data_IF_471090054914
#
_entry.id   IF_471090054914
#
_cell.length_a   1.000
_cell.length_b   1.000
_cell.length_c   1.000
_cell.angle_alpha   90.00
_cell.angle_beta   90.00
_cell.angle_gamma   90.00
#
_symmetry.space_group_name_H-M   'P 1'
#
loop_
_entity.id
_entity.type
_entity.pdbx_description
1 polymer ?
#
# COMPACT_ATOMS: atom_id res chain seq x y z
N UNK A 1 -6.74 -13.26 19.91
CA UNK A 1 -7.21 -11.93 20.63
C UNK A 1 -6.49 -12.01 22.24
N UNK A 2 -5.54 -11.68 22.31
CA UNK A 2 -4.51 -11.77 23.42
C UNK A 2 -4.07 -10.49 23.95
N UNK A 3 -4.49 -9.46 23.87
CA UNK A 3 -3.88 -8.22 24.26
C UNK A 3 -4.43 -7.97 26.41
N UNK A 4 -6.02 -8.56 26.47
CA UNK A 4 -6.58 -8.39 27.94
C UNK A 4 -6.06 -9.03 29.08
N UNK A 5 -4.94 -9.84 28.85
CA UNK A 5 -4.51 -10.98 30.00
C UNK A 5 -2.77 -9.78 30.16
N UNK A 6 -2.75 -8.89 29.44
CA UNK A 6 -1.37 -8.43 29.97
C UNK A 6 -1.25 -7.26 30.42
N UNK A 7 -0.72 -7.32 31.73
CA UNK A 7 -0.28 -6.34 32.85
C UNK A 7 0.60 -5.03 32.43
N UNK A 8 0.70 -5.62 31.30
CA UNK A 8 2.03 -3.94 30.74
C UNK A 8 0.38 -3.36 30.33
N UNK A 9 1.13 -2.40 30.21
CA UNK A 9 -0.25 -0.84 29.59
C UNK A 9 0.69 -0.84 28.10
N UNK A 10 0.03 0.03 26.80
CA UNK A 10 0.76 0.20 25.75
C UNK A 10 1.76 1.93 26.42
N UNK A 11 2.96 1.66 26.52
CA UNK A 11 3.42 2.72 26.33
C UNK A 11 3.19 4.27 25.64
N UNK A 12 2.39 4.23 24.56
CA UNK A 12 1.60 4.83 23.67
C UNK A 12 0.05 4.51 22.97
N UNK A 13 -0.52 5.23 23.64
CA UNK A 13 -2.08 5.38 23.70
C UNK A 13 -3.04 6.60 22.67
N UNK A 14 -3.27 6.12 21.04
CA UNK A 14 -3.60 7.21 20.30
C UNK A 14 -5.04 7.30 20.79
N UNK A 15 -5.28 8.13 21.30
CA UNK A 15 -7.34 8.28 21.64
C UNK A 15 -8.20 8.73 20.41
N UNK A 16 -7.20 9.65 20.09
CA UNK A 16 -7.65 10.43 18.52
C UNK A 16 -7.41 11.83 18.92
N UNK A 17 -7.63 13.06 18.43
CA UNK A 17 -8.65 12.61 16.86
C UNK A 17 -7.18 12.14 15.64
N UNK A 18 -8.19 11.36 14.93
CA UNK A 18 -6.69 10.98 14.14
C UNK A 18 -7.36 12.19 12.97
N UNK A 19 -6.75 13.40 13.09
CA UNK A 19 -6.99 14.46 11.90
C UNK A 19 -5.78 15.50 12.85
N UNK A 20 -5.22 15.35 11.21
CA UNK A 20 -3.70 16.50 11.17
C UNK A 20 -3.48 17.42 10.71
N UNK A 21 -2.47 18.31 10.52
CA UNK A 21 -1.98 19.27 9.63
C UNK A 21 -0.93 18.65 9.48
N UNK A 22 -0.07 17.74 7.99
CA UNK A 22 0.68 17.58 7.56
C UNK A 22 1.56 18.98 6.94
N UNK A 23 2.82 18.69 6.70
CA UNK A 23 3.69 19.77 5.65
C UNK A 23 3.01 19.67 4.63
N UNK A 24 3.11 18.35 4.14
CA UNK A 24 2.51 18.10 2.33
C UNK A 24 1.41 17.54 2.62
N UNK A 25 -0.11 17.55 1.45
CA UNK A 25 -1.26 16.76 1.31
C UNK A 25 -0.79 15.30 1.24
N UNK A 26 -1.78 13.91 2.16
CA UNK A 26 -1.49 12.70 1.92
C UNK A 26 -2.16 12.17 0.39
N UNK A 27 -1.24 10.85 0.04
CA UNK A 27 -1.96 10.29 -0.69
C UNK A 27 -2.51 9.17 -0.16
N UNK A 28 -3.85 8.43 0.06
CA UNK A 28 -3.59 7.47 0.77
C UNK A 28 -4.55 6.21 -0.34
N UNK A 29 -3.76 5.46 -0.08
CA UNK A 29 -4.23 4.31 -1.53
C UNK A 29 -5.21 2.56 -0.81
N UNK A 30 -6.43 2.90 -1.19
CA UNK A 30 -6.84 1.17 -0.72
C UNK A 30 -7.45 0.55 -2.19
N UNK A 31 -7.50 -0.72 -1.69
CA UNK A 31 -8.17 -1.46 -2.71
C UNK A 31 -9.95 -1.99 -1.90
N UNK A 32 -10.31 -2.28 -3.75
CA UNK A 32 -11.82 -2.70 -3.63
C UNK A 32 -11.83 -4.30 -2.77
N UNK A 33 -11.03 -4.88 -3.16
CA UNK A 33 -11.22 -6.38 -1.88
C UNK A 33 -10.16 -6.71 -1.26
N UNK A 34 -9.85 -5.86 -0.46
CA UNK A 34 -8.75 -6.05 0.71
C UNK A 34 -9.68 -6.42 1.88
N UNK A 35 -8.84 -7.56 2.63
CA UNK A 35 -9.65 -8.43 3.78
C UNK A 35 -9.19 -7.59 4.92
N UNK A 36 -8.25 -7.09 4.96
CA UNK A 36 -7.11 -6.57 5.84
C UNK A 36 -7.73 -5.07 6.46
N UNK A 37 -7.41 -4.44 5.33
CA UNK A 37 -7.44 -2.71 5.17
C UNK A 37 -8.68 -2.31 4.22
N UNK A 38 -10.10 -2.49 4.21
CA UNK A 38 -10.76 -2.02 3.20
C UNK A 38 -10.81 -0.73 2.99
N UNK A 39 -11.01 -0.52 1.74
CA UNK A 39 -10.92 1.02 0.80
C UNK A 39 -11.79 1.75 1.91
N UNK A 40 -13.13 1.56 2.33
CA UNK A 40 -13.66 2.38 2.94
C UNK A 40 -12.51 3.86 4.25
N UNK A 41 -11.98 2.43 4.97
CA UNK A 41 -11.08 2.52 5.87
C UNK A 41 -9.70 4.03 5.24
N UNK A 42 -9.07 4.14 3.82
CA UNK A 42 -8.51 4.91 3.07
C UNK A 42 -9.12 6.34 3.08
N UNK A 43 -10.24 5.80 2.08
CA UNK A 43 -11.47 7.44 2.64
C UNK A 43 -11.93 7.83 3.54
N UNK A 44 -12.20 7.31 4.95
CA UNK A 44 -12.01 7.59 6.23
C UNK A 44 -11.16 8.57 6.58
N UNK A 45 -9.50 8.07 6.38
CA UNK A 45 -8.78 8.44 7.20
C UNK A 45 -8.31 9.94 6.08
N UNK A 46 -8.42 9.73 4.62
CA UNK A 46 -8.40 11.02 3.72
C UNK A 46 -9.22 12.53 4.37
N UNK A 47 -10.35 12.18 4.68
CA UNK A 47 -10.98 13.13 5.31
C UNK A 47 -11.03 13.99 6.62
N UNK A 48 -9.77 12.89 7.46
CA UNK A 48 -9.02 13.70 8.26
C UNK A 48 -7.48 14.76 8.46
N UNK A 49 -7.20 14.65 7.00
CA UNK A 49 -6.54 15.76 6.94
C UNK A 49 -5.88 16.51 5.94
N UNK A 50 -5.46 17.31 5.94
CA UNK A 50 -5.65 18.83 5.29
C UNK A 50 -5.61 18.27 3.82
N UNK A 51 -6.25 18.49 2.83
CA UNK A 51 -5.53 18.73 1.43
C UNK A 51 -5.22 16.62 0.73
N UNK A 52 -5.89 15.84 1.92
CA UNK A 52 -5.80 14.45 1.78
C UNK A 52 -6.29 13.96 0.51
N UNK A 53 -6.09 13.04 -0.33
CA UNK A 53 -6.89 12.75 -1.48
C UNK A 53 -6.51 10.75 -0.71
N UNK A 54 -7.72 10.66 -1.61
CA UNK A 54 -7.88 8.50 -1.03
C UNK A 54 -7.91 7.90 -2.93
N UNK A 55 -7.21 7.16 -3.27
CA UNK A 55 -6.57 6.38 -4.00
C UNK A 55 -7.65 5.63 -4.03
N UNK A 56 -8.60 4.91 -4.88
CA UNK A 56 -9.30 3.99 -5.25
C UNK A 56 -8.32 2.62 -6.40
N UNK A 57 -7.75 1.68 -5.70
CA UNK A 57 -7.62 0.30 -6.62
C UNK A 57 -8.78 -0.27 -6.76
N UNK A 58 -9.28 -0.60 -7.72
CA UNK A 58 -9.91 -1.52 -8.54
C UNK A 58 -9.20 -3.19 -8.43
N UNK A 59 -9.36 -3.83 -7.17
CA UNK A 59 -8.12 -5.05 -7.19
C UNK A 59 -8.62 -5.98 -6.17
N UNK A 60 -8.37 -7.12 -6.31
CA UNK A 60 -8.27 -8.03 -4.83
C UNK A 60 -6.71 -8.16 -4.22
N UNK A 61 -6.66 -8.08 -2.65
CA UNK A 61 -5.71 -8.77 -1.96
C UNK A 61 -5.82 -8.10 -0.73
N UNK A 62 -4.43 -8.07 -0.18
CA UNK A 62 -4.31 -7.16 0.90
C UNK A 62 -2.91 -6.04 0.41
N UNK A 63 -3.06 -4.75 0.62
CA UNK A 63 -1.90 -3.13 -0.23
C UNK A 63 -2.41 -3.26 -1.40
N UNK A 64 -2.50 -1.95 -2.30
CA UNK A 64 -2.01 -1.73 -3.36
C UNK A 64 -0.89 -2.61 -4.22
N UNK A 65 -0.25 -3.23 -3.52
CA UNK A 65 1.02 -4.19 -3.88
C UNK A 65 0.15 -5.47 -4.19
N UNK A 66 -0.82 -6.09 -4.07
CA UNK A 66 -1.18 -7.24 -4.31
C UNK A 66 -1.03 -7.28 -5.72
N UNK A 67 -1.77 -6.30 -6.38
CA UNK A 67 -2.27 -6.87 -7.68
C UNK A 67 -1.65 -5.38 -8.84
N UNK A 68 -1.03 -5.67 -9.83
CA UNK A 68 -0.42 -4.63 -10.35
C UNK A 68 -1.62 -3.66 -11.38
N UNK A 69 -0.98 -2.37 -10.84
CA UNK A 69 -1.75 -1.19 -11.87
C UNK A 69 -1.11 -0.54 -12.09
N UNK A 70 -0.54 -0.04 -13.34
CA UNK A 70 0.02 0.86 -14.42
C UNK A 70 -0.67 2.49 -13.96
N UNK A 71 -1.94 2.25 -13.52
CA UNK A 71 -2.81 3.52 -13.33
C UNK A 71 -1.95 4.29 -11.93
N UNK A 72 -2.40 3.42 -10.67
CA UNK A 72 -1.92 3.42 -9.29
C UNK A 72 -0.18 3.65 -9.47
N UNK A 73 0.31 2.89 -10.36
CA UNK A 73 2.02 3.06 -10.07
C UNK A 73 2.18 4.25 -10.67
N UNK A 74 1.82 5.00 -11.83
CA UNK A 74 2.04 6.44 -11.87
C UNK A 74 1.76 7.36 -11.13
N UNK A 75 0.46 6.92 -10.34
CA UNK A 75 0.23 8.08 -9.55
C UNK A 75 0.80 8.35 -7.90
N UNK A 76 1.64 6.96 -7.88
CA UNK A 76 2.45 7.00 -6.78
C UNK A 76 3.57 7.08 -6.94
N UNK A 77 4.64 7.32 -8.41
CA UNK A 77 5.53 8.29 -8.63
C UNK A 77 5.69 9.51 -9.00
N UNK A 78 4.49 9.82 -9.29
CA UNK A 78 4.07 11.28 -9.76
C UNK A 78 3.55 11.93 -7.99
N UNK A 79 3.33 11.78 -7.32
CA UNK A 79 3.28 12.12 -5.82
C UNK A 79 4.82 11.80 -5.27
N UNK A 80 5.51 11.11 -5.07
CA UNK A 80 7.01 11.45 -5.00
C UNK A 80 8.07 12.20 -5.70
N UNK A 81 7.85 12.31 -6.41
CA UNK A 81 8.50 13.43 -7.78
C UNK A 81 7.74 14.59 -7.40
N UNK A 82 6.75 15.22 -7.86
CA UNK A 82 5.95 16.39 -7.43
C UNK A 82 5.67 16.73 -5.98
N UNK A 83 5.12 15.76 -5.67
CA UNK A 83 3.80 16.14 -4.38
C UNK A 83 2.09 16.11 -5.15
N UNK A 84 2.19 15.94 -6.58
CA UNK A 84 0.86 15.89 -6.87
C UNK A 84 -0.05 14.81 -6.69
N UNK A 85 -1.76 15.36 -6.17
CA UNK A 85 -2.60 14.24 -6.18
C UNK A 85 -3.36 13.93 -7.27
N UNK A 86 -3.97 12.66 -7.11
CA UNK A 86 -4.82 12.60 -8.30
C UNK A 86 -6.25 12.96 -8.14
N UNK A 87 -7.29 13.66 -9.07
CA UNK A 87 -8.27 14.08 -8.55
C UNK A 87 -8.95 13.56 -7.75
N UNK A 88 -9.88 13.98 -6.96
CA UNK A 88 -10.73 13.61 -5.99
C UNK A 88 -12.25 12.14 -6.49
N UNK A 89 -11.98 10.78 -6.09
CA UNK A 89 -12.48 9.79 -6.21
C UNK A 89 -11.85 9.45 -7.65
N UNK A 90 -10.93 9.42 -7.61
CA UNK A 90 -10.10 8.47 -9.03
C UNK A 90 -10.04 7.03 -8.55
N UNK A 91 -10.38 6.44 -9.32
CA UNK A 91 -10.39 4.81 -9.40
C UNK A 91 -9.27 4.40 -10.41
N UNK A 92 -8.62 3.38 -10.17
CA UNK A 92 -7.33 2.93 -11.33
C UNK A 92 -7.75 1.39 -11.04
N UNK A 93 -8.18 1.09 -11.93
CA UNK A 93 -8.13 -0.64 -12.58
C UNK A 93 -7.21 -1.15 -12.20
N UNK A 94 -7.31 -2.90 -12.03
CA UNK A 94 -6.26 -3.79 -12.30
C UNK A 94 -5.63 -4.30 -12.93
N UNK A 95 -4.74 -4.30 -13.69
CA UNK A 95 -3.98 -4.78 -15.26
C UNK A 95 -3.82 -6.53 -14.95
N UNK A 96 -3.54 -6.67 -13.85
CA UNK A 96 -3.48 -7.94 -13.33
C UNK A 96 -5.11 -8.69 -12.83
N UNK A 97 -5.41 -9.60 -13.53
CA UNK A 97 -6.52 -10.47 -13.15
C UNK A 97 -5.99 -12.05 -12.08
N UNK A 98 -6.73 -12.16 -11.17
CA UNK A 98 -6.26 -13.14 -10.22
C UNK A 98 -6.46 -14.58 -11.24
N UNK A 99 -6.75 -15.15 -12.11
CA UNK A 99 -7.17 -15.85 -13.11
C UNK A 99 -6.99 -15.79 -14.33
N UNK A 100 -6.06 -14.36 -15.11
CA UNK A 100 -5.38 -14.39 -16.33
C UNK A 100 -6.82 -13.93 -17.10
N UNK A 101 -6.55 -13.68 -18.25
CA UNK A 101 -7.23 -12.68 -19.26
C UNK A 101 -8.85 -14.03 -19.32
N UNK A 102 -9.87 -13.17 -19.51
CA UNK A 102 -10.76 -14.26 -20.28
C UNK A 102 -10.62 -15.13 -21.39
N UNK A 103 -11.47 -15.95 -22.20
CA UNK A 103 -11.05 -16.93 -23.18
C UNK A 103 -10.98 -16.40 -24.50
N UNK A 104 -11.43 -14.51 -24.49
CA UNK A 104 -12.06 -14.51 -25.24
C UNK A 104 -11.05 -12.67 -25.71
N UNK A 105 -10.71 -12.53 -24.55
CA UNK A 105 -9.26 -11.63 -24.19
C UNK A 105 -7.10 -11.85 -24.90
N UNK A 106 -7.63 -12.99 -24.96
CA UNK A 106 -6.39 -13.72 -24.17
C UNK A 106 -4.93 -13.45 -25.65
N UNK A 107 -5.58 -13.11 -27.03
CA UNK A 107 -5.42 -13.22 -28.28
C UNK A 107 -3.66 -11.92 -28.61
N UNK A 108 -3.93 -11.14 -27.03
CA UNK A 108 -3.01 -9.65 -27.49
C UNK A 108 -2.46 -9.53 -26.48
N UNK A 109 -3.56 -9.06 -25.35
CA UNK A 109 -3.12 -8.54 -24.09
C UNK A 109 -2.20 -9.34 -23.27
N UNK A 110 -1.62 -10.42 -23.52
CA UNK A 110 -0.79 -11.50 -23.15
C UNK A 110 0.53 -10.95 -22.92
N UNK A 111 1.22 -10.11 -24.06
CA UNK A 111 2.98 -9.94 -23.78
C UNK A 111 2.82 -8.76 -22.85
N UNK A 112 2.35 -7.92 -23.02
CA UNK A 112 2.29 -6.38 -22.36
C UNK A 112 2.01 -7.04 -20.83
N UNK A 113 0.65 -7.44 -20.62
CA UNK A 113 0.42 -7.54 -19.09
C UNK A 113 1.47 -8.74 -18.30
N UNK A 114 2.51 -10.12 -19.47
CA UNK A 114 3.03 -10.59 -18.59
C UNK A 114 4.19 -10.13 -18.51
N UNK A 115 5.02 -8.64 -19.34
CA UNK A 115 6.33 -8.14 -19.25
C UNK A 115 5.69 -7.28 -17.64
N UNK A 116 4.51 -6.82 -18.06
CA UNK A 116 4.03 -6.12 -16.79
C UNK A 116 3.98 -6.77 -15.17
N UNK A 117 3.64 -7.91 -14.96
CA UNK A 117 3.43 -8.99 -14.32
C UNK A 117 4.80 -9.11 -13.59
N UNK A 118 6.19 -9.70 -14.40
CA UNK A 118 7.71 -9.73 -14.21
C UNK A 118 8.14 -8.22 -13.48
N UNK A 119 7.60 -7.31 -13.98
CA UNK A 119 7.98 -5.78 -13.43
C UNK A 119 7.52 -5.75 -12.04
N UNK A 120 6.29 -6.48 -11.91
CA UNK A 120 5.03 -6.56 -10.74
C UNK A 120 6.04 -7.17 -9.73
N UNK A 121 6.54 -8.86 -10.11
CA UNK A 121 7.39 -9.50 -9.26
C UNK A 121 8.62 -8.76 -8.76
N UNK A 122 8.90 -8.10 -9.73
CA UNK A 122 10.42 -7.13 -9.30
C UNK A 122 10.38 -6.45 -8.12
N UNK A 123 8.77 -5.81 -8.42
CA UNK A 123 9.23 -4.47 -7.12
C UNK A 123 8.33 -5.12 -5.57
N UNK A 124 7.59 -6.21 -5.42
CA UNK A 124 7.16 -7.17 -4.80
C UNK A 124 8.70 -7.84 -4.25
N UNK A 125 9.59 -8.14 -5.03
CA UNK A 125 10.79 -8.55 -4.58
C UNK A 125 11.73 -7.84 -4.03
N UNK A 126 11.96 -6.70 -4.57
CA UNK A 126 13.11 -5.53 -4.46
C UNK A 126 12.38 -5.13 -2.58
N UNK A 127 10.95 -4.45 -2.33
CA UNK A 127 10.16 -4.62 -1.31
C UNK A 127 10.74 -5.54 -0.48
N UNK A 128 10.78 -6.90 -0.57
CA UNK A 128 11.17 -8.00 0.29
C UNK A 128 12.59 -7.87 0.58
N UNK A 129 13.26 -7.93 -0.23
CA UNK A 129 14.72 -7.41 -0.32
C UNK A 129 15.51 -6.40 0.62
N UNK A 130 14.33 -5.41 0.75
CA UNK A 130 14.85 -3.76 1.05
C UNK A 130 14.06 -4.02 2.72
N UNK A 131 13.33 -5.11 3.19
CA UNK A 131 12.94 -5.33 4.47
C UNK A 131 11.60 -4.92 4.58
N UNK A 132 10.68 -4.51 3.81
CA UNK A 132 9.09 -4.05 3.54
C UNK A 132 8.49 -6.01 3.05
N UNK A 133 9.00 -7.06 3.33
CA UNK A 133 8.08 -8.05 3.76
C UNK A 133 7.57 -7.87 5.05
N UNK A 134 6.35 -8.81 5.31
CA UNK A 134 6.32 -8.48 6.92
C UNK A 134 6.92 -9.75 7.41
N UNK A 135 8.04 -9.68 8.55
CA UNK A 135 8.81 -10.08 9.46
C UNK A 135 10.05 -10.42 8.61
N UNK A 136 10.89 -9.14 8.38
CA UNK A 136 12.35 -8.96 8.19
C UNK A 136 12.82 -10.03 9.47
N UNK A 137 13.42 -11.23 9.26
CA UNK A 137 14.32 -11.83 10.32
C UNK A 137 14.54 -11.77 11.34
N UNK A 138 14.45 -10.30 12.59
CA UNK A 138 15.58 -9.55 13.26
C UNK A 138 15.31 -10.52 14.72
N UNK A 139 14.53 -11.83 14.57
CA UNK A 139 14.21 -12.35 16.09
C UNK A 139 15.23 -13.93 15.89
N UNK A 140 16.14 -13.55 15.15
CA UNK A 140 17.51 -14.48 15.23
C UNK A 140 18.83 -13.70 14.80
N UNK A 141 18.99 -13.45 16.17
CA UNK A 141 20.89 -13.04 16.47
C UNK A 141 20.44 -11.69 17.15
N UNK A 142 20.94 -11.61 18.70
CA UNK A 142 21.43 -10.92 19.36
C UNK A 142 22.38 -10.32 18.83
N UNK A 143 23.11 -8.94 18.40
CA UNK A 143 23.77 -8.02 18.86
C UNK A 143 23.36 -6.73 18.74
N UNK A 144 23.65 -6.03 19.92
CA UNK A 144 23.49 -4.57 19.95
C UNK A 144 24.30 -3.86 19.23
N UNK A 145 23.97 -2.94 18.53
CA UNK A 145 24.94 -1.95 17.70
C UNK A 145 24.55 -0.45 18.03
N UNK A 146 25.64 -0.64 19.42
CA UNK A 146 25.88 0.86 19.66
C UNK A 146 26.16 2.05 18.72
N UNK A 147 25.53 3.01 18.84
CA UNK A 147 26.35 4.33 18.46
C UNK A 147 25.56 5.23 17.25
N UNK A 148 24.92 5.99 17.08
CA UNK A 148 24.68 6.84 16.38
C UNK A 148 23.71 7.88 16.86
N UNK A 149 23.98 8.57 17.53
CA UNK A 149 23.92 10.05 17.67
C UNK A 149 25.29 10.88 17.71
N UNK A 150 25.28 12.17 17.12
CA UNK A 150 26.14 13.05 16.58
C UNK A 150 24.99 14.11 16.98
#
# INVERSE_FOLDING_TARGET
MNCIHYSIRPHYRFEGPWIANTSHPLLLIGNTADPVTPVKHAINMAKGFAGAVALTQDSSGHCSISTYSNCTVQYVRRYFDTGDLPPINTTCPADEMPFGPDADEAGAVGVELMEARKRHATIAAALHGAGGGLLGSAVAGGRAAAGWFE
#
